data_IF_025126692561
#
_entry.id   IF_025126692561
#
_cell.length_a   1.000
_cell.length_b   1.000
_cell.length_c   1.000
_cell.angle_alpha   90.00
_cell.angle_beta   90.00
_cell.angle_gamma   90.00
#
_symmetry.space_group_name_H-M   'P 1'
#
loop_
_entity.id
_entity.type
_entity.pdbx_description
1 polymer ?
#
# COMPACT_ATOMS: atom_id res chain seq x y z
N UNK A 1 -1.84 2.51 -11.36
CA UNK A 1 -1.42 3.14 -9.97
C UNK A 1 -2.38 3.81 -9.62
N UNK A 2 -2.87 4.63 -10.32
CA UNK A 2 -4.47 5.61 -9.24
C UNK A 2 -5.34 5.29 -8.16
N UNK A 3 -5.98 4.05 -9.44
CA UNK A 3 -6.90 2.77 -9.13
C UNK A 3 -6.37 1.82 -7.89
N UNK A 4 -4.70 1.70 -7.70
CA UNK A 4 -4.59 0.81 -6.36
C UNK A 4 -4.74 1.98 -5.31
N UNK A 5 -4.05 2.84 -5.89
CA UNK A 5 -4.33 3.86 -4.33
C UNK A 5 -5.04 4.16 -3.87
N UNK A 6 -6.11 4.04 -4.27
CA UNK A 6 -7.87 4.70 -3.93
C UNK A 6 -7.98 3.02 -3.42
N UNK A 7 -7.77 2.04 -4.13
CA UNK A 7 -8.39 0.64 -3.44
C UNK A 7 -7.70 0.97 -2.02
N UNK A 8 -6.09 1.27 -2.01
CA UNK A 8 -5.89 1.29 -0.60
C UNK A 8 -6.18 1.98 0.58
N UNK A 9 -6.67 3.55 0.08
CA UNK A 9 -7.35 4.62 0.59
C UNK A 9 -8.49 4.06 0.92
N UNK A 10 -9.19 3.15 0.49
CA UNK A 10 -10.80 2.97 1.00
C UNK A 10 -10.78 1.40 2.34
N UNK A 11 -9.58 0.66 1.78
CA UNK A 11 -9.50 -0.21 2.33
C UNK A 11 -8.79 -0.03 3.82
N UNK A 12 -8.07 0.73 3.82
CA UNK A 12 -7.33 0.82 5.36
C UNK A 12 -6.91 2.12 5.80
N UNK A 13 -8.08 3.46 5.12
CA UNK A 13 -8.15 4.98 5.33
C UNK A 13 -6.74 5.46 6.33
N UNK A 14 -5.60 5.32 5.42
CA UNK A 14 -4.91 5.32 5.49
C UNK A 14 -4.44 7.36 6.14
N UNK A 15 -3.85 8.20 6.88
CA UNK A 15 -3.48 9.11 6.91
C UNK A 15 -2.95 10.19 5.81
N UNK A 16 -2.27 9.28 4.87
CA UNK A 16 -1.20 9.86 3.35
C UNK A 16 -0.99 8.03 2.71
N UNK A 17 -0.95 8.43 1.78
CA UNK A 17 -0.51 7.13 0.88
C UNK A 17 1.06 7.39 0.20
N UNK A 18 1.73 7.11 -0.24
CA UNK A 18 2.82 6.99 -0.62
C UNK A 18 2.74 6.16 -2.05
N UNK A 19 3.49 6.48 -3.10
CA UNK A 19 3.76 5.87 -4.07
C UNK A 19 5.29 6.34 -4.08
N UNK A 20 5.88 5.44 -4.21
CA UNK A 20 7.51 5.34 -4.37
C UNK A 20 8.27 3.99 -5.05
N UNK A 21 9.14 4.31 -6.11
CA UNK A 21 9.89 3.01 -6.49
C UNK A 21 11.45 3.06 -6.01
N UNK A 22 11.44 2.36 -4.99
CA UNK A 22 12.56 1.66 -4.15
C UNK A 22 13.10 0.48 -4.93
N UNK A 23 14.42 0.50 -5.30
CA UNK A 23 15.01 -0.70 -5.99
C UNK A 23 16.38 -0.28 -6.74
N UNK A 24 16.80 -1.02 -6.24
CA UNK A 24 18.44 -1.25 -6.94
C UNK A 24 18.49 -2.64 -7.79
N UNK A 25 19.51 -2.56 -9.03
CA UNK A 25 19.71 -4.01 -10.08
C UNK A 25 20.68 -4.77 -8.21
N UNK A 26 20.77 -4.58 -7.67
CA UNK A 26 21.70 -5.22 -6.57
C UNK A 26 20.67 -6.20 -5.43
N UNK A 27 19.79 -5.85 -5.18
CA UNK A 27 18.55 -6.07 -4.69
C UNK A 27 17.14 -6.62 -5.43
N UNK A 28 16.45 -5.89 -6.25
CA UNK A 28 15.78 -5.81 -7.03
C UNK A 28 15.90 -5.34 -8.50
N UNK A 29 15.97 -6.11 -9.14
CA UNK A 29 16.29 -5.65 -10.74
C UNK A 29 14.78 -5.23 -11.40
N UNK A 30 14.03 -5.61 -10.92
CA UNK A 30 12.36 -5.70 -11.45
C UNK A 30 12.17 -4.39 -11.48
N UNK A 31 11.55 -3.50 -11.98
CA UNK A 31 10.99 -2.38 -11.76
C UNK A 31 9.49 -2.71 -11.00
N UNK A 32 9.63 -1.91 -10.03
CA UNK A 32 8.20 -1.83 -9.33
C UNK A 32 8.25 -0.69 -8.47
N UNK A 33 6.70 -0.83 -7.70
CA UNK A 33 6.19 0.54 -7.43
C UNK A 33 6.01 0.22 -5.75
N UNK A 34 6.20 0.65 -4.23
CA UNK A 34 5.47 0.53 -3.91
C UNK A 34 4.56 1.70 -3.30
N UNK A 35 2.99 0.83 -2.96
CA UNK A 35 1.80 2.01 -2.58
C UNK A 35 1.93 1.56 -1.02
N UNK A 36 1.94 2.17 -0.30
CA UNK A 36 1.90 2.09 1.36
C UNK A 36 0.97 3.04 1.91
N UNK A 37 0.48 3.08 2.26
CA UNK A 37 -0.73 3.83 3.57
C UNK A 37 0.25 3.85 4.72
N UNK A 38 0.34 5.00 5.25
CA UNK A 38 0.85 5.99 6.56
C UNK A 38 -0.26 6.02 7.69
N UNK A 39 0.08 4.93 8.41
CA UNK A 39 -1.04 5.28 9.23
C UNK A 39 -1.28 6.63 9.85
N UNK A 40 -2.73 6.77 10.60
CA UNK A 40 -2.59 8.11 11.40
C UNK A 40 -1.98 8.20 12.98
N UNK A 41 -1.49 9.42 12.85
CA UNK A 41 -1.34 10.29 13.97
C UNK A 41 0.78 9.61 13.75
N UNK A 42 1.46 8.84 12.68
CA UNK A 42 2.76 8.89 12.82
C UNK A 42 3.13 10.09 12.83
N UNK A 43 4.14 10.54 14.19
CA UNK A 43 5.37 11.40 13.98
C UNK A 43 6.20 12.37 12.69
N UNK A 44 6.21 13.04 12.10
CA UNK A 44 6.53 13.93 11.15
C UNK A 44 7.78 13.37 10.86
N UNK A 45 8.78 13.26 11.53
CA UNK A 45 9.99 12.36 11.28
C UNK A 45 10.66 10.96 11.02
N UNK A 46 8.84 10.38 11.12
CA UNK A 46 9.00 9.01 11.31
C UNK A 46 8.47 8.60 10.01
N UNK A 47 7.82 9.68 8.88
CA UNK A 47 6.75 9.72 7.54
C UNK A 47 7.59 9.20 6.66
N UNK A 48 7.22 8.91 5.75
CA UNK A 48 7.79 8.68 4.17
C UNK A 48 9.33 7.48 4.44
N UNK A 49 9.97 7.76 3.66
CA UNK A 49 10.69 6.28 3.99
C UNK A 49 11.08 5.99 5.16
N UNK A 50 11.53 6.39 6.07
CA UNK A 50 11.03 6.24 7.46
C UNK A 50 10.04 4.41 7.69
N UNK A 51 9.22 5.34 7.41
CA UNK A 51 7.54 4.77 8.25
C UNK A 51 7.82 2.97 6.79
N UNK A 52 8.73 3.14 6.06
CA UNK A 52 8.58 1.58 4.92
C UNK A 52 9.83 1.00 5.76
N UNK A 53 10.82 0.92 6.27
CA UNK A 53 12.26 0.63 6.68
C UNK A 53 11.72 -0.74 7.82
N UNK A 54 12.17 -1.77 7.11
CA UNK A 54 12.41 -3.29 8.02
C UNK A 54 12.91 -3.09 9.10
N UNK A 55 14.01 -2.26 9.71
CA UNK A 55 14.31 -2.03 10.85
C UNK A 55 12.93 -1.63 12.36
N UNK A 56 11.99 -1.02 11.74
CA UNK A 56 10.76 -0.92 12.42
C UNK A 56 10.12 -1.91 12.77
N UNK A 57 10.28 -3.19 12.07
CA UNK A 57 9.72 -4.60 12.37
C UNK A 57 8.61 -5.03 11.20
N UNK A 58 8.74 -5.75 10.77
CA UNK A 58 8.18 -7.14 10.20
C UNK A 58 6.86 -7.54 10.79
N UNK A 59 5.59 -7.53 10.36
CA UNK A 59 4.50 -8.62 10.61
C UNK A 59 4.44 -9.53 9.87
N UNK A 60 3.98 -10.71 10.57
CA UNK A 60 3.46 -12.07 9.82
C UNK A 60 2.07 -12.15 10.03
N UNK A 61 0.95 -11.73 8.76
CA UNK A 61 0.18 -11.96 8.79
C UNK A 61 -0.28 -13.21 8.85
N UNK A 62 -1.34 -13.50 9.37
CA UNK A 62 -1.85 -15.34 9.75
C UNK A 62 -2.36 -15.15 7.77
N UNK A 63 -2.47 -16.11 7.19
CA UNK A 63 -2.96 -16.60 6.11
C UNK A 63 -4.33 -16.19 5.63
N UNK A 64 -5.60 -16.17 6.67
CA UNK A 64 -6.93 -15.72 6.74
C UNK A 64 -6.92 -14.33 6.53
N UNK A 65 -6.16 -13.60 7.67
CA UNK A 65 -5.85 -12.36 7.36
C UNK A 65 -5.26 -11.66 6.42
N UNK A 66 -4.44 -12.20 5.36
CA UNK A 66 -4.11 -12.07 4.39
C UNK A 66 -4.94 -12.26 2.95
N UNK A 67 -5.82 -13.31 3.20
CA UNK A 67 -6.68 -13.41 2.21
C UNK A 67 -7.89 -12.28 2.27
N UNK A 68 -8.65 -12.02 3.67
CA UNK A 68 -9.87 -11.14 4.10
C UNK A 68 -9.50 -9.78 2.97
N UNK A 69 -7.97 -9.56 3.20
CA UNK A 69 -7.23 -8.09 2.62
C UNK A 69 -6.98 -8.25 1.44
N UNK A 70 -6.84 -9.27 0.91
CA UNK A 70 -6.58 -9.25 -0.49
C UNK A 70 -8.19 -9.59 -1.15
N UNK A 71 -8.86 -10.01 -0.71
CA UNK A 71 -10.84 -9.83 -1.26
C UNK A 71 -10.85 -8.53 -1.16
N UNK A 72 -10.90 -7.73 0.02
CA UNK A 72 -11.31 -6.18 -0.06
C UNK A 72 -10.59 -5.13 -0.14
N UNK A 73 -9.14 -5.65 -0.86
CA UNK A 73 -8.81 -4.37 -2.30
C UNK A 73 -8.93 -5.00 -3.70
N UNK A 74 -9.39 -6.31 -3.99
CA UNK A 74 -9.45 -6.19 -5.31
C UNK A 74 -11.21 -6.14 -5.26
N UNK A 75 -11.58 -6.29 -4.04
CA UNK A 75 -13.27 -5.73 -4.61
C UNK A 75 -13.55 -4.35 -4.48
N UNK A 76 -12.77 -3.74 -4.22
CA UNK A 76 -12.40 -2.01 -4.18
C UNK A 76 -11.76 -1.54 -5.69
N UNK A 77 -11.24 -2.48 -6.14
CA UNK A 77 -10.51 -2.07 -8.00
C UNK A 77 -11.09 -2.28 -8.34
N UNK A 78 -12.46 -3.31 -7.89
CA UNK A 78 -13.34 -3.52 -9.29
C UNK A 78 -14.72 -2.57 -9.11
N UNK A 79 -14.69 -2.04 -8.03
CA UNK A 79 -15.85 -1.06 -7.96
C UNK A 79 -15.49 0.72 -8.50
N UNK A 80 -14.03 1.18 -8.44
CA UNK A 80 -13.65 1.96 -9.34
C UNK A 80 -13.50 1.61 -10.45
N UNK A 81 -13.35 0.34 -10.91
CA UNK A 81 -13.87 0.38 -12.93
C UNK A 81 -14.87 0.88 -13.25
N UNK A 82 -16.19 0.32 -12.68
CA UNK A 82 -17.61 0.55 -12.78
C UNK A 82 -18.07 2.06 -12.90
N UNK A 83 -16.95 3.37 -12.36
CA UNK A 83 -17.51 4.73 -12.48
C UNK A 83 -16.69 5.47 -13.66
N UNK A 84 -15.80 4.65 -14.46
CA UNK A 84 -14.75 4.73 -15.53
C UNK A 84 -15.44 4.00 -16.82
N UNK A 85 -17.07 3.32 -17.05
CA UNK A 85 -17.03 2.80 -17.91
C UNK A 85 -18.16 3.80 -18.68
N UNK A 86 -18.41 4.70 -19.59
CA UNK A 86 -19.25 5.45 -20.32
C UNK A 86 -20.96 4.75 -20.88
#
# INVERSE_FOLDING_TARGET
MRRVALAVEAVFSPERTYLLSLGSRQGNAHVHWHIAGLPPGVPYERQQFHALMTENGVLTPTPDHSADIARRLRTALATDHHHDQP
#
